data_IF_738526072081
#
_entry.id   IF_738526072081
#
_cell.length_a   1.000
_cell.length_b   1.000
_cell.length_c   1.000
_cell.angle_alpha   90.00
_cell.angle_beta   90.00
_cell.angle_gamma   90.00
#
_symmetry.space_group_name_H-M   'P 1'
#
loop_
_entity.id
_entity.type
_entity.pdbx_description
1 polymer ?
#
# COMPACT_ATOMS: atom_id res chain seq x y z
N UNK A 1 -19.14 3.78 4.26
CA UNK A 1 -17.40 3.95 4.15
C UNK A 1 -17.18 2.71 3.65
N UNK A 2 -16.10 2.69 2.85
CA UNK A 2 -15.58 1.30 2.49
C UNK A 2 -15.05 0.96 3.79
N UNK A 3 -14.61 -0.36 3.72
CA UNK A 3 -14.38 -1.64 4.80
C UNK A 3 -12.93 -1.62 3.65
N UNK A 4 -11.47 -1.43 5.40
CA UNK A 4 -10.31 -2.01 4.23
C UNK A 4 -9.89 -3.29 4.56
N UNK A 5 -9.43 -4.45 4.00
CA UNK A 5 -9.01 -5.93 4.07
C UNK A 5 -7.34 -5.78 3.75
N UNK A 6 -6.55 -6.06 4.26
CA UNK A 6 -5.22 -5.79 4.53
C UNK A 6 -5.11 -7.92 3.92
N UNK A 7 -3.84 -7.90 3.20
CA UNK A 7 -3.54 -9.20 2.48
C UNK A 7 -2.48 -9.36 3.77
N UNK A 8 -2.21 -10.63 3.36
CA UNK A 8 -0.72 -11.14 4.04
C UNK A 8 0.37 -10.61 4.00
N UNK A 9 0.53 -10.57 2.34
CA UNK A 9 1.72 -9.79 1.65
C UNK A 9 2.13 -8.59 2.40
N UNK A 10 0.82 -8.11 2.37
CA UNK A 10 0.96 -6.17 2.65
C UNK A 10 0.96 -6.26 4.40
N UNK A 11 0.43 -7.27 5.13
CA UNK A 11 0.50 -7.27 6.72
C UNK A 11 2.44 -7.55 6.97
N UNK A 12 2.51 -8.38 6.57
CA UNK A 12 4.41 -8.75 6.38
C UNK A 12 5.19 -7.69 6.23
N UNK A 13 5.35 -7.08 4.66
CA UNK A 13 5.84 -5.91 4.56
C UNK A 13 5.65 -4.27 5.48
N UNK A 14 4.28 -4.68 6.32
CA UNK A 14 4.28 -3.19 7.00
C UNK A 14 5.16 -3.49 8.09
N UNK A 15 5.15 -4.66 9.01
CA UNK A 15 5.55 -5.22 9.74
C UNK A 15 7.30 -4.95 9.90
N UNK A 16 7.56 -5.61 8.51
CA UNK A 16 9.14 -5.60 8.25
C UNK A 16 9.60 -3.67 8.41
N UNK A 17 8.57 -3.19 7.62
CA UNK A 17 8.87 -1.15 7.72
C UNK A 17 8.90 -0.92 8.75
N UNK A 18 7.95 -1.04 9.59
CA UNK A 18 8.15 -0.89 11.10
C UNK A 18 8.95 -1.16 11.73
N UNK A 19 9.49 -2.51 11.99
CA UNK A 19 10.56 -2.67 12.78
C UNK A 19 11.90 -2.24 12.47
N UNK A 20 12.52 -2.10 10.86
CA UNK A 20 13.25 -1.50 10.38
C UNK A 20 13.35 0.38 10.67
N UNK A 21 12.40 0.94 10.43
CA UNK A 21 11.98 1.98 10.86
C UNK A 21 12.37 2.80 12.03
N UNK A 22 11.59 1.75 13.57
CA UNK A 22 11.75 1.60 14.78
C UNK A 22 13.44 1.55 15.03
N UNK A 23 14.20 0.73 14.46
CA UNK A 23 15.70 0.32 14.69
C UNK A 23 16.47 1.51 14.29
N UNK A 24 15.94 1.83 12.92
CA UNK A 24 17.01 2.84 12.38
C UNK A 24 17.12 4.35 12.02
N UNK A 25 15.68 4.64 12.94
CA UNK A 25 15.18 5.97 12.56
C UNK A 25 14.70 6.49 14.02
N UNK A 26 14.13 4.98 14.82
CA UNK A 26 13.77 5.93 16.43
C UNK A 26 11.87 5.84 16.55
N UNK A 27 11.29 5.55 17.20
CA UNK A 27 9.95 5.98 17.87
C UNK A 27 9.21 6.84 17.26
N UNK A 28 10.09 8.17 17.12
CA UNK A 28 9.43 9.59 16.39
C UNK A 28 8.98 9.38 15.12
N UNK A 29 10.09 8.81 14.12
CA UNK A 29 9.89 8.59 12.73
C UNK A 29 8.55 7.37 12.59
N UNK A 30 8.42 6.54 13.06
CA UNK A 30 7.44 5.63 13.35
C UNK A 30 6.06 5.81 13.78
N UNK A 31 6.19 7.00 15.08
CA UNK A 31 4.79 7.49 15.02
C UNK A 31 4.03 8.35 13.84
N UNK A 32 5.24 9.12 12.91
CA UNK A 32 4.95 9.85 12.01
C UNK A 32 4.09 8.66 11.07
N UNK A 33 4.64 7.98 10.55
CA UNK A 33 4.24 6.67 9.77
C UNK A 33 2.69 6.48 9.93
N UNK A 34 2.40 6.05 11.34
CA UNK A 34 1.29 5.10 12.16
C UNK A 34 0.30 6.77 11.79
N UNK A 35 0.60 7.47 11.80
CA UNK A 35 -0.68 8.96 11.77
C UNK A 35 -0.60 9.43 10.39
N UNK A 36 0.39 9.48 9.45
CA UNK A 36 0.19 9.52 7.59
C UNK A 36 -0.77 7.91 7.33
N UNK A 37 -0.21 6.45 7.65
CA UNK A 37 -0.87 5.29 7.52
C UNK A 37 -2.23 5.25 7.96
N UNK A 38 -2.51 5.98 8.94
CA UNK A 38 -4.09 6.29 9.57
C UNK A 38 -4.93 6.97 8.69
N UNK A 39 -4.24 8.47 8.33
CA UNK A 39 -5.05 9.34 7.46
C UNK A 39 -5.12 8.64 6.04
N UNK A 40 -4.49 8.35 5.73
CA UNK A 40 -4.27 7.31 4.16
C UNK A 40 -5.59 6.34 4.42
N UNK A 41 -5.83 5.94 4.97
CA UNK A 41 -6.47 4.77 5.37
C UNK A 41 -8.22 4.98 5.59
N UNK A 42 -8.26 6.08 6.44
CA UNK A 42 -9.51 7.42 6.48
C UNK A 42 -9.53 8.19 5.26
N UNK A 43 -8.83 8.72 4.50
CA UNK A 43 -8.83 8.95 2.88
C UNK A 43 -10.01 8.00 2.33
N UNK A 44 -9.03 7.01 2.01
CA UNK A 44 -9.25 5.74 1.00
C UNK A 44 -11.08 4.99 1.60
N UNK A 45 -11.50 5.08 2.65
CA UNK A 45 -12.92 4.68 3.23
C UNK A 45 -13.38 5.50 3.32
N UNK A 46 -13.24 6.75 2.75
CA UNK A 46 -14.12 7.91 1.98
C UNK A 46 -14.31 8.06 0.66
N UNK A 47 -13.14 7.83 0.28
CA UNK A 47 -12.51 8.16 -1.04
C UNK A 47 -11.50 7.17 -2.21
N UNK A 48 -12.33 5.93 -2.09
CA UNK A 48 -11.20 4.45 -2.92
C UNK A 48 -10.99 4.95 -3.87
N UNK A 49 -11.40 5.69 -5.06
CA UNK A 49 -10.81 6.11 -5.99
C UNK A 49 -9.94 7.18 -6.21
N UNK A 50 -9.78 7.86 -4.87
CA UNK A 50 -9.00 9.14 -5.35
C UNK A 50 -7.40 9.06 -4.80
N UNK A 51 -6.79 8.09 -5.37
CA UNK A 51 -5.40 8.25 -5.62
C UNK A 51 -5.57 7.42 -7.26
N UNK A 52 -4.58 7.56 -8.23
CA UNK A 52 -4.10 7.52 -9.31
C UNK A 52 -3.87 5.80 -9.99
N UNK A 53 -4.25 5.35 -10.48
CA UNK A 53 -3.84 3.51 -11.18
C UNK A 53 -2.68 3.40 -11.02
N UNK A 54 -1.62 2.37 -10.80
CA UNK A 54 -0.72 2.72 -10.72
C UNK A 54 0.13 1.95 -11.61
N UNK A 55 0.93 3.19 -12.55
CA UNK A 55 1.10 2.74 -14.18
C UNK A 55 2.09 1.50 -14.63
N UNK A 56 2.86 1.22 -13.22
CA UNK A 56 3.77 0.07 -13.43
C UNK A 56 2.83 -1.86 -13.56
N UNK A 57 1.35 -1.26 -12.95
CA UNK A 57 0.55 -2.40 -12.84
C UNK A 57 -0.53 -2.59 -13.87
N UNK A 58 -0.61 -1.70 -14.64
CA UNK A 58 -1.60 -1.19 -15.70
C UNK A 58 -1.68 -2.59 -16.64
N UNK A 59 -0.78 -3.41 -16.91
CA UNK A 59 -1.35 -4.68 -17.72
C UNK A 59 -1.99 -6.13 -16.83
N UNK A 60 -2.11 -5.94 -15.80
CA UNK A 60 -2.32 -6.67 -14.39
C UNK A 60 -4.40 -6.69 -14.99
N UNK A 61 -5.01 -8.06 -14.10
CA UNK A 61 -6.22 -7.46 -14.67
C UNK A 61 -6.83 -6.77 -13.79
N UNK A 62 -6.18 -6.57 -12.60
CA UNK A 62 -7.45 -5.76 -11.67
C UNK A 62 -6.99 -4.87 -11.54
N UNK A 63 -7.76 -3.16 -11.56
CA UNK A 63 -7.34 -2.05 -11.63
C UNK A 63 -6.97 -1.62 -10.14
N UNK A 64 -5.28 -1.65 -9.76
CA UNK A 64 -4.60 -1.70 -8.66
C UNK A 64 -4.42 0.09 -8.98
N UNK A 65 -4.76 0.50 -7.69
CA UNK A 65 -4.33 2.25 -7.45
C UNK A 65 -3.00 1.97 -6.15
N UNK A 66 -2.28 3.63 -6.26
CA UNK A 66 -1.28 3.75 -5.30
C UNK A 66 -1.67 4.66 -4.87
N UNK A 67 -0.88 4.65 -3.75
CA UNK A 67 -1.16 6.15 -2.71
C UNK A 67 0.93 6.23 -2.26
N UNK A 68 1.45 7.11 -2.52
CA UNK A 68 2.54 7.61 -1.45
C UNK A 68 2.00 7.56 -0.08
N UNK A 69 3.45 6.80 0.75
CA UNK A 69 3.67 6.86 2.21
C UNK A 69 4.66 7.18 2.37
N UNK A 70 5.54 7.74 3.35
CA UNK A 70 6.75 8.58 3.66
C UNK A 70 7.62 8.36 2.50
N UNK A 71 7.44 9.57 1.82
CA UNK A 71 7.98 9.75 0.32
C UNK A 71 8.41 8.65 -0.80
N UNK A 72 8.92 7.56 -0.33
CA UNK A 72 10.10 6.46 -1.12
C UNK A 72 8.90 5.40 -0.71
N UNK A 73 7.90 4.86 0.08
CA UNK A 73 6.90 3.96 -0.17
C UNK A 73 5.71 3.97 -0.83
N UNK A 74 5.02 3.12 -1.36
CA UNK A 74 3.73 3.00 -1.62
C UNK A 74 3.00 2.11 -1.20
N UNK A 75 1.33 2.50 -1.32
CA UNK A 75 0.77 1.54 -0.84
C UNK A 75 -0.14 0.96 -1.75
N UNK A 76 -0.16 -0.32 -2.55
CA UNK A 76 -0.76 -0.51 -3.54
C UNK A 76 -1.87 -1.34 -2.91
N UNK A 77 -3.15 -1.21 -3.74
CA UNK A 77 -4.58 -1.55 -3.49
C UNK A 77 -5.24 -1.93 -4.60
N UNK A 78 -6.39 -2.22 -4.35
CA UNK A 78 -7.48 -2.27 -5.30
C UNK A 78 -9.01 -2.11 -4.61
N UNK A 79 -9.35 -1.66 -5.07
CA UNK A 79 -11.33 -1.40 -4.31
C UNK A 79 -12.08 -2.12 -5.59
N UNK A 80 -12.74 -2.78 -4.69
CA UNK A 80 -13.80 -3.58 -5.09
C UNK A 80 -15.08 -3.07 -4.91
N UNK A 81 -15.96 -2.42 -5.94
CA UNK A 81 -17.13 -1.72 -6.04
C UNK A 81 -18.24 -2.75 -5.47
N UNK A 82 -17.93 -3.94 -5.84
CA UNK A 82 -19.60 -4.60 -5.46
C UNK A 82 -19.64 -4.68 -3.80
N UNK A 83 -18.33 -4.91 -3.37
CA UNK A 83 -18.48 -4.77 -1.96
C UNK A 83 -18.16 -3.59 -0.94
N UNK A 84 -18.10 -2.16 -1.63
CA UNK A 84 -17.45 -1.27 -0.90
C UNK A 84 -16.27 -1.63 0.01
N UNK A 85 -15.26 -2.46 -0.74
CA UNK A 85 -13.92 -2.63 -0.08
C UNK A 85 -12.76 -2.56 -0.67
N UNK A 86 -12.25 -2.24 -0.06
CA UNK A 86 -10.47 -1.43 -0.14
C UNK A 86 -9.65 -2.72 -0.07
N UNK A 87 -8.83 -3.54 -0.81
CA UNK A 87 -8.05 -4.55 -0.35
C UNK A 87 -6.24 -3.71 -0.18
N UNK A 88 -5.56 -3.66 0.51
CA UNK A 88 -4.22 -3.32 0.61
C UNK A 88 -3.60 -4.62 0.41
N UNK A 89 -2.76 -4.81 -1.08
CA UNK A 89 -2.10 -5.89 -1.78
C UNK A 89 -0.72 -6.14 -1.30
N UNK A 90 0.26 -4.61 -1.07
CA UNK A 90 1.37 -4.81 -1.08
C UNK A 90 1.72 -3.10 -0.47
N UNK A 91 3.22 -3.18 0.21
CA UNK A 91 3.62 -1.80 0.65
C UNK A 91 5.12 -1.83 -0.23
N UNK A 92 4.91 -1.07 -1.19
CA UNK A 92 6.07 -1.00 -2.12
C UNK A 92 7.19 0.14 -2.02
N UNK A 93 8.94 -0.88 -1.45
CA UNK A 93 9.39 0.84 -1.58
C UNK A 93 10.07 1.10 -3.06
N UNK A 94 9.91 2.28 -3.35
CA UNK A 94 10.21 3.07 -4.53
C UNK A 94 11.51 2.95 -4.84
N UNK A 95 12.40 2.88 -4.06
CA UNK A 95 13.75 3.10 -4.04
C UNK A 95 14.03 1.66 -4.52
N UNK A 96 13.71 0.53 -4.64
CA UNK A 96 13.95 -0.90 -5.48
C UNK A 96 13.23 -0.73 -7.15
N UNK A 97 13.90 -1.70 -8.07
CA UNK A 97 13.59 -1.82 -9.02
C UNK A 97 12.22 -1.73 -9.47
N UNK A 98 11.71 -1.47 -10.05
CA UNK A 98 10.48 -1.98 -11.07
C UNK A 98 9.64 -3.04 -11.53
N UNK A 99 11.44 -3.47 -12.08
CA UNK A 99 10.83 -5.06 -12.37
C UNK A 99 10.63 -6.25 -11.30
N UNK A 100 11.19 -5.81 -9.71
CA UNK A 100 10.55 -6.25 -8.80
C UNK A 100 9.72 -6.34 -8.44
N UNK A 101 8.65 -5.17 -8.48
CA UNK A 101 7.58 -4.79 -8.25
C UNK A 101 6.25 -6.05 -8.97
N UNK A 102 6.87 -6.00 -10.59
CA UNK A 102 5.67 -6.58 -11.33
C UNK A 102 6.50 -7.96 -11.21
N UNK A 103 7.58 -8.82 -10.82
CA UNK A 103 7.28 -10.30 -10.67
C UNK A 103 6.99 -10.33 -9.08
N UNK A 104 6.46 -9.43 -8.50
CA UNK A 104 6.11 -10.42 -6.82
C UNK A 104 4.70 -10.13 -7.29
N UNK A 105 3.41 -9.25 -8.12
CA UNK A 105 2.24 -9.28 -8.59
C UNK A 105 2.09 -10.86 -9.81
N UNK A 106 3.06 -10.92 -10.05
CA UNK A 106 3.14 -12.09 -11.24
C UNK A 106 3.15 -13.51 -10.27
N UNK A 107 3.64 -13.58 -9.28
CA UNK A 107 3.50 -14.47 -8.24
C UNK A 107 2.50 -14.56 -7.44
N UNK A 108 1.79 -13.54 -7.24
CA UNK A 108 0.72 -13.73 -6.18
C UNK A 108 -0.82 -13.79 -7.08
N UNK A 109 -0.67 -13.76 -8.54
CA UNK A 109 -1.48 -14.14 -8.83
C UNK A 109 -1.75 -15.74 -9.30
#
# INVERSE_FOLDING_TARGET
MASIRLTLYFKKELKTVIDYGLVEFGQTTVKRFHKEYKDIKHRLMLHPLSSPREPLLKRFYHPYHSTIIKENWKIIYCYDEANDLVIFVDLWDMRRSPRYLIRQFKRKL
#
